data_IF_628313219192
#
_entry.id   IF_628313219192
#
_cell.length_a   1.000
_cell.length_b   1.000
_cell.length_c   1.000
_cell.angle_alpha   90.00
_cell.angle_beta   90.00
_cell.angle_gamma   90.00
#
_symmetry.space_group_name_H-M   'P 1'
#
loop_
_entity.id
_entity.type
_entity.pdbx_description
1 polymer ?
#
# COMPACT_ATOMS: atom_id res chain seq x y z
N UNK A 1 -4.09 8.69 44.25
CA UNK A 1 -3.12 9.90 42.63
C UNK A 1 -1.65 9.78 42.74
N UNK A 2 -1.50 8.26 42.26
CA UNK A 2 -0.22 8.29 41.80
C UNK A 2 0.16 6.77 41.12
N UNK A 3 -1.06 6.74 40.49
CA UNK A 3 -0.75 4.98 40.19
C UNK A 3 -1.75 5.49 38.40
N UNK A 4 -2.36 6.53 38.58
CA UNK A 4 -2.71 6.87 37.27
C UNK A 4 -1.89 7.11 35.72
N UNK A 5 -0.96 7.46 35.68
CA UNK A 5 -0.02 7.98 35.24
C UNK A 5 0.56 7.33 34.02
N UNK A 6 1.04 6.07 34.16
CA UNK A 6 1.69 4.95 33.57
C UNK A 6 1.27 4.34 33.07
N UNK A 7 -0.37 4.17 32.49
CA UNK A 7 -1.10 3.35 31.28
C UNK A 7 -1.06 3.92 29.87
N UNK A 8 -0.95 5.50 30.08
CA UNK A 8 -0.85 5.90 28.39
C UNK A 8 -0.21 6.10 27.49
N UNK A 9 0.78 5.37 27.71
CA UNK A 9 2.07 5.19 26.44
C UNK A 9 2.34 3.78 25.52
N UNK A 10 1.43 2.88 25.72
CA UNK A 10 1.45 1.65 25.34
C UNK A 10 -0.03 1.77 23.88
N UNK A 11 -0.71 2.76 23.90
CA UNK A 11 -1.23 2.76 22.99
C UNK A 11 -0.81 3.69 21.56
N UNK A 12 -1.07 2.81 20.59
CA UNK A 12 -0.88 3.02 19.01
C UNK A 12 0.75 3.76 18.58
N UNK A 13 1.30 2.58 18.95
CA UNK A 13 2.12 2.22 17.82
C UNK A 13 2.03 1.43 16.91
N UNK A 14 1.27 2.03 15.80
CA UNK A 14 0.27 1.14 14.88
C UNK A 14 1.24 1.41 13.35
N UNK A 15 1.91 0.69 13.93
CA UNK A 15 3.46 0.47 12.91
C UNK A 15 2.81 0.28 11.42
N UNK A 16 2.88 1.10 10.48
CA UNK A 16 1.95 0.87 9.04
C UNK A 16 2.77 0.05 8.34
N UNK A 17 3.07 -1.23 8.95
CA UNK A 17 3.61 -2.21 8.03
C UNK A 17 3.02 -2.60 6.55
N UNK A 18 3.67 -2.06 5.85
CA UNK A 18 3.55 -1.92 4.70
C UNK A 18 3.76 -4.00 4.10
N UNK A 19 2.91 -4.37 4.72
CA UNK A 19 3.24 -5.98 4.39
C UNK A 19 2.46 -6.43 2.65
N UNK A 20 3.46 -6.75 1.90
CA UNK A 20 2.69 -7.39 1.14
C UNK A 20 1.81 -8.81 0.82
N UNK A 21 0.92 -8.40 0.52
CA UNK A 21 -0.12 -9.66 0.70
C UNK A 21 -1.09 -9.55 -0.57
N UNK A 22 -2.10 -10.73 -1.12
CA UNK A 22 -2.40 -11.08 -2.01
C UNK A 22 -4.20 -10.84 -1.25
N UNK A 23 -4.82 -10.20 -2.64
CA UNK A 23 -6.44 -9.56 -2.74
C UNK A 23 -7.08 -10.75 -2.88
N UNK A 24 -8.11 -11.27 -2.36
CA UNK A 24 -9.45 -12.03 -2.67
C UNK A 24 -10.37 -11.59 -3.52
N UNK A 25 -10.69 -12.16 -4.55
CA UNK A 25 -11.49 -11.69 -5.65
C UNK A 25 -13.03 -12.26 -5.07
N UNK A 26 -13.71 -11.23 -5.58
CA UNK A 26 -15.45 -11.86 -4.92
C UNK A 26 -15.67 -13.10 -5.45
N UNK A 27 -15.12 -13.66 -6.79
CA UNK A 27 -15.01 -14.81 -7.85
C UNK A 27 -14.00 -15.67 -7.20
N UNK A 28 -13.38 -15.85 -5.80
CA UNK A 28 -12.74 -16.76 -5.38
C UNK A 28 -11.16 -16.83 -5.70
N UNK A 29 -10.50 -16.12 -6.93
CA UNK A 29 -9.43 -15.97 -7.00
C UNK A 29 -8.41 -15.13 -6.28
N UNK A 30 -7.23 -15.72 -6.24
CA UNK A 30 -6.25 -14.56 -5.40
C UNK A 30 -5.41 -13.73 -6.53
N UNK A 31 -5.25 -12.54 -6.34
CA UNK A 31 -4.66 -11.46 -6.88
C UNK A 31 -3.51 -11.03 -6.58
N UNK A 32 -1.98 -11.16 -6.64
CA UNK A 32 -1.01 -10.37 -6.28
C UNK A 32 -0.12 -9.25 -6.47
N UNK A 33 0.63 -8.41 -5.86
CA UNK A 33 1.03 -7.43 -6.76
C UNK A 33 2.72 -8.88 -7.24
N UNK A 34 3.51 -7.75 -8.00
CA UNK A 34 4.97 -8.47 -8.63
C UNK A 34 5.85 -9.01 -7.05
N UNK A 35 6.71 -9.08 -7.05
CA UNK A 35 7.72 -9.41 -5.79
C UNK A 35 7.77 -8.02 -5.38
N UNK A 36 8.36 -8.24 -3.80
CA UNK A 36 8.31 -6.58 -3.71
C UNK A 36 7.53 -5.41 -3.78
N UNK A 37 6.63 -5.77 -4.39
CA UNK A 37 5.12 -4.83 -4.76
C UNK A 37 3.91 -4.73 -3.95
N UNK A 38 3.36 -4.04 -3.61
CA UNK A 38 2.01 -3.47 -2.87
C UNK A 38 0.76 -3.67 -4.03
N UNK A 39 -0.45 -4.26 -3.48
CA UNK A 39 -1.64 -3.97 -4.04
C UNK A 39 -2.56 -3.63 -2.83
N UNK A 40 -3.41 -2.68 -3.38
CA UNK A 40 -4.37 -1.87 -3.15
C UNK A 40 -6.05 -2.27 -3.73
N UNK A 41 -6.57 -2.14 -3.14
CA UNK A 41 -8.15 -2.21 -3.53
C UNK A 41 -8.87 -0.91 -4.15
N UNK A 42 -9.18 -0.52 -4.96
CA UNK A 42 -9.78 0.64 -5.22
C UNK A 42 -11.16 0.74 -4.49
N UNK A 43 -12.39 2.25 -4.74
CA UNK A 43 -13.02 2.01 -4.23
C UNK A 43 -14.60 1.10 -4.74
N UNK A 44 -14.06 0.25 -5.80
CA UNK A 44 -15.42 -0.69 -6.32
C UNK A 44 -14.46 -2.00 -6.07
N UNK A 45 -13.37 -2.12 -5.11
CA UNK A 45 -12.57 -3.20 -4.76
C UNK A 45 -11.85 -3.80 -6.07
N UNK A 46 -11.68 -3.44 -7.48
CA UNK A 46 -10.84 -3.55 -8.27
C UNK A 46 -8.93 -3.86 -7.95
N UNK A 47 -8.23 -4.43 -8.26
CA UNK A 47 -6.98 -4.61 -6.84
C UNK A 47 -6.34 -3.91 -8.11
N UNK A 48 -5.72 -2.78 -7.79
CA UNK A 48 -4.34 -1.91 -8.23
C UNK A 48 -3.04 -2.74 -7.62
N UNK A 49 -2.05 -3.02 -8.45
CA UNK A 49 -0.78 -3.47 -8.36
C UNK A 49 0.47 -2.59 -8.73
N UNK A 50 1.14 -2.37 -7.91
CA UNK A 50 2.70 -1.56 -8.19
C UNK A 50 3.93 -2.45 -7.71
N UNK A 51 5.20 -2.17 -8.35
CA UNK A 51 6.50 -2.74 -8.25
C UNK A 51 7.55 -2.37 -6.95
N UNK A 52 6.48 -1.22 -6.55
CA UNK A 52 6.83 -0.74 -4.98
C UNK A 52 5.69 -0.14 -4.21
N UNK A 53 6.09 0.10 -2.93
CA UNK A 53 5.15 0.95 -2.55
C UNK A 53 3.78 2.10 -2.89
N UNK A 54 2.81 1.82 -2.65
CA UNK A 54 1.88 2.66 -3.29
C UNK A 54 1.41 3.58 -2.21
N UNK A 55 0.76 5.19 -2.57
CA UNK A 55 -0.16 6.05 -2.02
C UNK A 55 -1.18 6.46 -2.84
N UNK A 56 -2.47 6.41 -1.89
CA UNK A 56 -3.40 7.33 -2.69
C UNK A 56 -3.71 8.98 -2.96
N UNK A 57 -3.51 9.81 -3.98
CA UNK A 57 -3.31 10.83 -4.18
C UNK A 57 -4.65 11.45 -3.46
N UNK A 58 -5.19 12.64 -3.93
CA UNK A 58 -6.21 13.66 -3.59
C UNK A 58 -7.31 13.16 -4.18
N UNK A 59 -7.27 12.75 -5.30
CA UNK A 59 -8.02 12.14 -6.34
C UNK A 59 -8.82 10.76 -5.75
N UNK A 60 -8.23 10.31 -5.17
CA UNK A 60 -8.44 8.82 -4.93
C UNK A 60 -7.75 7.63 -5.99
N UNK A 61 -6.52 7.97 -6.86
CA UNK A 61 -5.86 6.93 -7.39
C UNK A 61 -4.38 6.94 -6.55
N UNK A 62 -4.13 5.65 -6.99
CA UNK A 62 -3.03 5.39 -5.81
C UNK A 62 -1.56 5.21 -7.51
N UNK A 63 -0.11 6.08 -6.86
CA UNK A 63 0.36 6.25 -7.07
C UNK A 63 1.54 5.54 -6.56
N UNK A 64 2.25 4.81 -7.41
CA UNK A 64 3.33 3.52 -6.93
C UNK A 64 4.90 3.99 -7.66
N UNK A 65 5.78 3.46 -6.32
CA UNK A 65 7.25 3.89 -6.83
C UNK A 65 7.50 2.66 -8.07
N UNK A 66 8.42 3.35 -9.25
CA UNK A 66 8.65 2.58 -10.21
C UNK A 66 10.03 1.68 -10.15
N UNK A 67 10.39 2.21 -8.53
CA UNK A 67 11.47 1.00 -8.18
C UNK A 67 10.81 -0.07 -7.64
N UNK A 68 11.49 -1.69 -7.57
CA UNK A 68 10.81 -2.62 -7.15
C UNK A 68 11.16 -2.62 -5.49
N UNK A 69 10.21 -2.69 -4.66
CA UNK A 69 10.47 -2.38 -3.18
C UNK A 69 10.52 -0.82 -2.94
N UNK A 70 10.53 -0.20 -4.31
CA UNK A 70 10.72 1.48 -3.59
C UNK A 70 9.58 1.58 -2.75
N UNK A 71 9.99 2.73 -1.84
CA UNK A 71 8.89 3.45 -0.89
C UNK A 71 8.26 4.40 -1.70
N UNK A 72 7.02 5.35 -1.25
CA UNK A 72 6.55 6.30 -1.80
C UNK A 72 5.65 7.08 -0.49
N UNK A 73 6.29 8.24 -0.56
CA UNK A 73 5.78 8.91 0.99
C UNK A 73 4.53 10.16 0.48
N UNK A 74 3.96 11.10 0.95
CA UNK A 74 3.22 12.65 0.75
C UNK A 74 4.23 13.88 1.83
N UNK A 75 4.54 14.67 1.45
CA UNK A 75 5.50 15.46 1.33
C UNK A 75 4.38 16.60 2.74
N UNK A 76 4.95 17.49 3.34
CA UNK A 76 3.77 18.48 4.19
C UNK A 76 2.58 19.74 3.14
N UNK A 77 3.19 19.26 1.61
CA UNK A 77 2.49 20.29 0.55
C UNK A 77 1.77 19.28 -0.24
N UNK A 78 1.59 17.62 0.16
CA UNK A 78 1.07 16.72 -0.21
C UNK A 78 1.42 16.14 -1.24
N UNK A 79 2.69 16.79 -2.33
CA UNK A 79 3.19 16.23 -3.19
C UNK A 79 3.41 14.81 -2.93
N UNK A 80 3.39 14.03 -3.84
CA UNK A 80 3.75 12.50 -3.62
C UNK A 80 5.60 12.03 -4.29
N UNK A 81 6.02 11.74 -3.42
CA UNK A 81 7.64 11.49 -3.90
C UNK A 81 7.90 9.72 -3.30
N UNK A 82 7.80 9.40 -4.74
CA UNK A 82 8.55 8.13 -5.14
C UNK A 82 9.71 7.95 -4.99
N UNK A 83 10.50 6.82 -4.27
CA UNK A 83 12.21 6.33 -5.35
C UNK A 83 12.13 5.73 -6.17
N UNK A 84 13.17 6.14 -7.46
CA UNK A 84 12.76 5.65 -8.74
C UNK A 84 11.93 6.61 -9.63
N UNK A 85 10.99 7.66 -8.78
CA UNK A 85 10.10 8.19 -9.53
C UNK A 85 8.37 7.40 -9.23
N UNK A 86 7.65 8.09 -9.58
CA UNK A 86 5.84 7.75 -9.53
C UNK A 86 5.48 7.18 -10.65
N UNK A 87 5.01 5.61 -10.63
CA UNK A 87 3.57 5.36 -11.87
C UNK A 87 2.17 5.16 -11.42
N UNK A 88 1.06 5.45 -11.71
CA UNK A 88 0.12 4.70 -11.66
C UNK A 88 -0.34 3.27 -11.16
N UNK A 89 -0.72 3.34 -10.08
CA UNK A 89 -1.03 1.75 -9.80
C UNK A 89 -2.38 1.56 -10.84
N UNK A 90 -1.79 -0.03 -11.57
CA UNK A 90 -2.60 -0.61 -12.05
C UNK A 90 -2.87 -2.35 -12.15
N UNK A 91 -4.35 -2.81 -12.77
CA UNK A 91 -4.22 -4.12 -12.87
C UNK A 91 -3.37 -5.08 -13.29
N UNK A 92 -3.11 -4.21 -14.64
CA UNK A 92 -1.97 -4.79 -15.28
C UNK A 92 -0.57 -5.31 -14.58
N UNK A 93 -0.27 -4.53 -13.57
CA UNK A 93 0.62 -5.40 -12.75
C UNK A 93 0.27 -6.47 -12.16
N UNK A 94 -0.43 -6.46 -11.42
CA UNK A 94 -1.07 -7.74 -10.99
C UNK A 94 -1.05 -9.31 -11.51
N UNK A 95 -0.25 -9.71 -10.88
CA UNK A 95 -0.93 -11.13 -10.80
C UNK A 95 -1.31 -12.46 -9.75
N UNK A 96 -1.77 -13.38 -11.13
CA UNK A 96 -2.59 -14.71 -10.37
C UNK A 96 -1.45 -15.93 -10.29
N UNK A 97 -1.26 -16.19 -8.68
CA UNK A 97 -0.62 -17.09 -8.61
C UNK A 97 -1.10 -18.84 -9.16
N UNK A 98 0.19 -19.60 -9.51
CA UNK A 98 -0.26 -20.31 -9.76
C UNK A 98 0.35 -21.58 -9.03
N UNK A 99 -0.06 -22.73 -8.95
CA UNK A 99 0.48 -23.82 -7.81
C UNK A 99 1.89 -24.51 -8.79
#
# INVERSE_FOLDING_TARGET
MRTLLLSMLLLFSASSWSASYCLKTTLGDYVCPPPFGHIYADKLGNPLCGKGQCIEDQQGNYQCSKQDGGFAIKNQMGDILCTGGCEPASEKNCQIPKP
#
